data_IF_227705858696
#
_entry.id   IF_227705858696
#
_cell.length_a   1.000
_cell.length_b   1.000
_cell.length_c   1.000
_cell.angle_alpha   90.00
_cell.angle_beta   90.00
_cell.angle_gamma   90.00
#
_symmetry.space_group_name_H-M   'P 1'
#
loop_
_entity.id
_entity.type
_entity.pdbx_description
1 polymer ?
#
# COMPACT_ATOMS: atom_id res chain seq x y z
N UNK A 1 -16.74 16.63 -23.05
CA UNK A 1 -15.33 16.76 -23.46
C UNK A 1 -14.98 15.70 -21.94
N UNK A 2 -14.08 15.03 -21.87
CA UNK A 2 -13.34 13.94 -21.11
C UNK A 2 -12.27 14.80 -20.55
N UNK A 3 -12.84 15.06 -19.36
CA UNK A 3 -11.27 15.75 -18.52
C UNK A 3 -10.53 14.81 -18.25
N UNK A 4 -9.46 14.35 -18.80
CA UNK A 4 -8.16 13.88 -19.07
C UNK A 4 -7.50 13.94 -17.33
N UNK A 5 -8.38 13.69 -16.14
CA UNK A 5 -7.08 13.38 -15.03
C UNK A 5 -5.85 12.89 -15.34
N UNK A 6 -4.90 13.70 -15.60
CA UNK A 6 -3.12 13.80 -15.22
C UNK A 6 -2.74 13.94 -13.81
N UNK A 7 -2.64 12.41 -13.38
CA UNK A 7 -2.43 13.11 -12.02
C UNK A 7 -0.65 13.57 -11.91
N UNK A 8 -0.58 13.97 -11.33
CA UNK A 8 0.67 15.37 -11.39
C UNK A 8 1.66 14.20 -9.95
N UNK A 9 2.54 13.59 -10.52
CA UNK A 9 3.47 12.63 -10.25
C UNK A 9 4.18 12.70 -8.54
N UNK A 10 3.81 14.15 -8.69
CA UNK A 10 4.37 15.20 -7.41
C UNK A 10 3.30 15.59 -6.72
N UNK A 11 2.43 14.63 -6.16
CA UNK A 11 1.76 14.45 -4.62
C UNK A 11 1.39 13.75 -4.72
N UNK A 12 2.29 12.14 -4.94
CA UNK A 12 2.30 10.95 -3.93
C UNK A 12 2.38 11.60 -2.56
N UNK A 13 1.26 11.01 -1.74
CA UNK A 13 1.58 11.18 -0.05
C UNK A 13 2.78 9.83 0.79
N UNK A 14 3.81 10.31 0.63
CA UNK A 14 5.34 9.81 1.08
C UNK A 14 4.98 9.35 2.49
N UNK A 15 4.29 8.31 2.62
CA UNK A 15 3.95 7.68 3.94
C UNK A 15 4.73 6.09 4.20
N UNK A 16 4.90 5.79 5.54
CA UNK A 16 5.21 4.72 6.10
C UNK A 16 4.53 3.42 5.17
N UNK A 17 3.29 3.37 5.30
CA UNK A 17 2.58 2.82 4.74
C UNK A 17 2.76 2.27 2.90
N UNK A 18 2.59 3.56 2.22
CA UNK A 18 3.15 3.81 1.04
C UNK A 18 4.28 3.16 0.50
N UNK A 19 5.69 3.71 1.53
CA UNK A 19 6.66 3.44 1.25
C UNK A 19 6.59 1.39 1.34
N UNK A 20 6.01 1.18 2.66
CA UNK A 20 5.79 -0.76 2.84
C UNK A 20 5.50 -1.19 1.34
N UNK A 21 4.10 -0.67 1.00
CA UNK A 21 3.30 -1.25 -0.50
C UNK A 21 4.13 -1.00 -1.24
N UNK A 22 5.20 0.06 -1.69
CA UNK A 22 6.49 -0.44 -2.39
C UNK A 22 7.38 -1.00 -2.51
N UNK A 23 7.76 -1.19 -1.43
CA UNK A 23 8.87 -1.94 -1.29
C UNK A 23 8.70 -3.26 -1.46
N UNK A 24 7.33 -3.70 -1.18
CA UNK A 24 6.83 -5.66 -1.76
C UNK A 24 6.13 -5.17 -2.74
N UNK A 25 5.96 -4.37 -3.58
CA UNK A 25 5.64 -4.24 -4.96
C UNK A 25 6.63 -4.78 -6.10
N UNK A 26 6.44 -5.76 -6.76
CA UNK A 26 7.16 -6.34 -7.77
C UNK A 26 7.30 -5.62 -9.20
N UNK A 27 5.86 -4.72 -9.31
CA UNK A 27 6.22 -3.67 -10.26
C UNK A 27 5.59 -2.13 -9.88
N UNK A 28 6.43 -1.78 -10.88
CA UNK A 28 5.67 -0.06 -10.41
C UNK A 28 4.45 0.32 -11.15
N UNK A 29 3.45 0.65 -10.14
CA UNK A 29 2.18 0.85 -11.23
C UNK A 29 2.57 1.79 -12.53
N UNK A 30 1.77 1.15 -13.63
CA UNK A 30 2.10 1.09 -15.35
C UNK A 30 3.07 0.46 -15.89
N UNK A 31 4.08 -0.20 -15.43
CA UNK A 31 5.03 -0.91 -15.99
C UNK A 31 4.35 -2.21 -16.83
N UNK A 32 3.39 -2.58 -16.56
CA UNK A 32 3.15 -3.80 -17.62
C UNK A 32 3.23 -5.10 -17.18
N UNK A 33 3.59 -5.56 -15.95
CA UNK A 33 3.64 -6.51 -15.34
C UNK A 33 2.35 -7.19 -15.41
N UNK A 34 1.74 -8.72 -16.34
CA UNK A 34 0.29 -9.03 -16.61
C UNK A 34 -0.05 -8.85 -15.32
N UNK A 35 0.64 -9.67 -13.91
CA UNK A 35 -0.14 -9.28 -12.88
C UNK A 35 0.26 -8.47 -11.54
N UNK A 36 -0.42 -7.60 -10.81
CA UNK A 36 0.49 -6.60 -9.82
C UNK A 36 -0.05 -7.24 -8.71
N UNK A 37 0.70 -8.39 -8.15
CA UNK A 37 1.38 -9.26 -7.33
C UNK A 37 2.03 -8.68 -6.16
N UNK A 38 1.85 -8.11 -5.03
CA UNK A 38 2.86 -7.86 -4.29
C UNK A 38 3.45 -8.71 -3.49
N UNK A 39 4.40 -9.13 -3.69
CA UNK A 39 5.52 -9.96 -2.95
C UNK A 39 5.42 -9.64 -1.41
N UNK A 40 4.82 -10.07 -0.61
CA UNK A 40 4.81 -10.09 0.49
C UNK A 40 5.45 -11.25 1.69
N UNK A 41 6.32 -11.41 1.16
CA UNK A 41 7.54 -12.41 1.46
C UNK A 41 8.26 -11.86 3.22
N UNK A 42 7.93 -12.30 4.18
CA UNK A 42 8.74 -12.28 5.30
C UNK A 42 10.10 -11.53 5.28
N UNK A 43 10.99 -11.88 4.17
CA UNK A 43 12.33 -11.62 4.58
C UNK A 43 12.45 -10.00 4.03
N UNK A 44 11.67 -9.48 3.20
CA UNK A 44 11.49 -8.54 2.30
C UNK A 44 10.91 -7.29 3.69
N UNK A 45 9.71 -7.83 3.92
CA UNK A 45 9.34 -7.13 5.20
C UNK A 45 10.06 -6.57 6.51
N UNK A 46 10.67 -7.59 6.38
CA UNK A 46 12.03 -7.94 7.65
C UNK A 46 12.87 -7.14 7.34
N UNK A 47 13.32 -6.91 5.89
CA UNK A 47 14.30 -5.74 5.05
C UNK A 47 14.01 -4.71 5.19
N UNK A 48 12.57 -3.98 4.96
CA UNK A 48 12.14 -3.09 4.80
C UNK A 48 11.92 -2.47 6.61
N UNK A 49 11.20 -3.59 7.53
CA UNK A 49 11.38 -2.79 9.53
C UNK A 49 12.58 -2.79 9.83
N UNK A 50 13.58 -3.07 8.99
CA UNK A 50 15.06 -2.51 9.86
C UNK A 50 15.69 -1.23 9.31
N UNK A 51 14.73 -0.86 8.52
CA UNK A 51 15.62 0.24 7.91
C UNK A 51 14.35 1.34 7.98
N UNK A 52 12.92 1.65 8.83
CA UNK A 52 11.66 2.17 8.77
C UNK A 52 11.31 2.19 10.11
N UNK A 53 10.54 3.46 9.81
CA UNK A 53 9.36 3.38 11.07
C UNK A 53 8.15 2.45 10.91
N UNK A 54 8.12 1.39 11.53
CA UNK A 54 6.97 0.39 11.57
C UNK A 54 6.03 0.98 12.10
N UNK A 55 6.30 1.46 13.22
CA UNK A 55 5.38 2.49 14.46
C UNK A 55 3.85 2.92 13.60
N UNK A 56 4.76 4.06 12.84
CA UNK A 56 3.99 4.40 12.04
C UNK A 56 2.88 3.51 10.99
N UNK A 57 3.75 3.12 10.20
CA UNK A 57 3.10 2.23 9.03
C UNK A 57 2.20 1.18 9.68
N UNK A 58 2.41 0.59 11.01
CA UNK A 58 1.24 -0.39 11.78
C UNK A 58 -0.34 0.89 12.05
N UNK A 59 0.07 1.84 12.77
CA UNK A 59 -0.57 2.56 13.18
C UNK A 59 -1.99 3.47 11.99
N UNK A 60 -0.77 3.73 10.83
CA UNK A 60 -1.38 4.04 9.64
C UNK A 60 -2.33 2.76 8.92
N UNK A 61 -2.10 1.19 9.44
CA UNK A 61 -2.93 0.15 8.98
C UNK A 61 -4.17 0.31 9.76
N UNK A 62 -3.83 0.25 11.22
CA UNK A 62 -4.79 0.29 11.99
C UNK A 62 -6.01 1.33 11.66
N UNK A 63 -5.90 2.49 11.57
CA UNK A 63 -6.66 3.76 11.22
C UNK A 63 -7.04 3.33 10.11
N UNK A 64 -6.57 2.68 9.05
CA UNK A 64 -7.49 2.50 8.13
C UNK A 64 -8.91 1.09 7.75
N UNK A 65 -8.11 0.21 8.90
CA UNK A 65 -8.83 -0.78 9.08
C UNK A 65 -10.16 -0.65 9.76
N UNK A 66 -10.30 0.37 10.92
CA UNK A 66 -11.22 1.26 11.63
C UNK A 66 -11.67 2.05 11.18
N UNK A 67 -11.48 2.87 9.77
CA UNK A 67 -12.01 3.69 9.45
C UNK A 67 -13.64 3.52 8.56
N UNK A 68 -14.55 4.50 9.62
CA UNK A 68 -16.00 3.56 8.87
C UNK A 68 -16.35 3.94 7.68
N UNK A 69 -15.64 5.20 7.16
CA UNK A 69 -15.59 5.90 5.68
C UNK A 69 -14.24 5.80 5.18
N UNK A 70 -14.12 4.72 4.11
CA UNK A 70 -12.85 5.15 3.31
C UNK A 70 -13.36 5.09 1.70
N UNK A 71 -12.81 6.08 1.20
CA UNK A 71 -13.45 6.11 -0.46
C UNK A 71 -12.21 5.48 -0.92
N UNK A 72 -12.45 4.07 -1.65
CA UNK A 72 -12.19 3.44 -2.37
C UNK A 72 -10.75 4.12 -3.59
N UNK A 73 -11.65 4.72 -3.77
CA UNK A 73 -11.36 5.74 -5.43
C UNK A 73 -9.99 6.16 -5.65
N UNK A 74 -10.85 7.38 -3.80
CA UNK A 74 -9.45 8.27 -3.38
C UNK A 74 -8.08 7.77 -2.96
N UNK A 75 -8.10 6.24 -2.13
CA UNK A 75 -7.22 5.76 -2.26
C UNK A 75 -6.38 5.28 -3.30
N UNK A 76 -7.35 4.07 -4.55
CA UNK A 76 -6.39 4.16 -5.60
C UNK A 76 -5.62 4.82 -6.30
N UNK A 77 -6.33 6.30 -6.40
CA UNK A 77 -5.67 7.68 -7.24
C UNK A 77 -4.54 8.15 -5.53
N UNK A 78 -4.30 8.28 -4.59
CA UNK A 78 -3.43 8.82 -4.31
C UNK A 78 -2.40 7.40 -3.76
N UNK A 79 -2.72 5.76 -3.94
CA UNK A 79 -1.88 5.11 -3.91
C UNK A 79 -0.64 4.64 -5.45
N UNK A 80 -2.30 4.55 -6.50
CA UNK A 80 -2.20 4.44 -8.01
C UNK A 80 -1.78 2.49 -7.63
N UNK A 81 -2.30 1.95 -6.52
CA UNK A 81 -2.18 0.45 -6.63
C UNK A 81 -3.56 0.34 -6.66
N UNK A 82 -3.91 -1.14 -7.93
CA UNK A 82 -5.15 -1.28 -8.32
C UNK A 82 -6.27 -2.65 -7.18
N UNK A 83 -6.71 -2.13 -6.31
CA UNK A 83 -7.89 -3.05 -5.80
C UNK A 83 -8.70 -2.97 -6.19
N UNK A 84 -10.08 -4.27 -5.94
CA UNK A 84 -10.96 -3.51 -6.62
C UNK A 84 -12.28 -3.38 -5.25
N UNK A 85 -12.18 -3.53 -4.14
CA UNK A 85 -12.85 -2.92 -3.62
C UNK A 85 -12.06 -2.42 -1.66
N UNK A 86 -12.39 -2.19 -0.94
CA UNK A 86 -12.04 -2.35 0.81
C UNK A 86 -11.80 -3.61 0.54
N UNK A 87 -12.81 -4.55 1.11
CA UNK A 87 -12.42 -6.10 1.89
C UNK A 87 -10.72 -6.88 1.22
N UNK A 88 -10.82 -6.19 -0.27
CA UNK A 88 -9.66 -6.62 -1.04
C UNK A 88 -8.40 -5.93 -0.37
N UNK A 89 -8.22 -4.33 -0.22
CA UNK A 89 -7.47 -3.77 0.16
C UNK A 89 -6.98 -3.93 1.58
N UNK A 90 -8.27 -4.50 2.70
CA UNK A 90 -8.26 -4.77 4.00
C UNK A 90 -7.22 -6.12 4.06
N UNK A 91 -7.67 -7.24 3.35
CA UNK A 91 -7.01 -8.33 3.30
C UNK A 91 -5.35 -8.36 2.83
N UNK A 92 -4.88 -7.46 2.34
CA UNK A 92 -3.40 -6.80 2.16
C UNK A 92 -3.09 -6.01 3.63
N UNK A 93 -3.91 -4.60 3.87
CA UNK A 93 -3.44 -4.33 5.21
C UNK A 93 -3.12 -5.41 6.34
N UNK A 94 -3.96 -6.49 6.47
CA UNK A 94 -3.71 -7.39 7.79
C UNK A 94 -2.60 -8.25 7.41
N UNK A 95 -2.28 -8.47 6.37
CA UNK A 95 -1.36 -9.41 5.94
C UNK A 95 -0.04 -8.43 6.26
N UNK A 96 0.18 -7.36 5.71
CA UNK A 96 1.71 -6.30 6.16
C UNK A 96 1.69 -6.55 7.23
N UNK A 97 0.23 -5.99 8.10
CA UNK A 97 0.42 -6.14 9.52
C UNK A 97 0.82 -7.45 10.16
N UNK A 98 0.37 -8.59 9.73
CA UNK A 98 1.17 -9.99 10.76
C UNK A 98 2.30 -9.71 10.12
N UNK A 99 2.87 -9.82 8.96
CA UNK A 99 4.33 -9.65 8.23
C UNK A 99 5.51 -8.79 9.43
N UNK A 100 4.57 -7.86 9.48
CA UNK A 100 5.54 -6.79 10.57
C UNK A 100 5.61 -7.07 11.74
N UNK A 101 4.88 -7.69 12.46
CA UNK A 101 4.83 -8.22 13.91
C UNK A 101 5.50 -9.39 13.78
N UNK A 102 5.84 -10.16 12.74
CA UNK A 102 6.94 -11.65 12.40
C UNK A 102 7.66 -11.12 12.42
N UNK A 103 8.33 -9.71 11.98
CA UNK A 103 9.73 -9.44 11.51
C UNK A 103 10.33 -8.86 12.70
N UNK A 104 9.93 -8.25 14.06
CA UNK A 104 10.05 -8.15 14.95
C UNK A 104 11.12 -9.07 15.84
#
# INVERSE_FOLDING_TARGET
MKTSYTPNETNKIKSPLWDLMLSTNNCFPGCGCEDDFFDMTIDRVKAWVLQNDYNLALDQINKLITSPKIDVGDLQLQTGFPFQNFNELKTWLLEWKELIIKSL
#
